data_IF_233343909227
#
_entry.id   IF_233343909227
#
_cell.length_a   1.000
_cell.length_b   1.000
_cell.length_c   1.000
_cell.angle_alpha   90.00
_cell.angle_beta   90.00
_cell.angle_gamma   90.00
#
_symmetry.space_group_name_H-M   'P 1'
#
loop_
_entity.id
_entity.type
_entity.pdbx_description
1 polymer ?
#
# COMPACT_ATOMS: atom_id res chain seq x y z
N UNK A 1 41.73 -14.03 -31.48
CA UNK A 1 43.35 -14.23 -31.42
C UNK A 1 43.40 -15.48 -29.88
N UNK A 2 44.36 -16.20 -29.83
CA UNK A 2 44.74 -17.02 -29.29
C UNK A 2 45.67 -16.11 -28.35
N UNK A 3 46.12 -16.86 -27.04
CA UNK A 3 47.02 -15.75 -26.55
C UNK A 3 46.56 -14.59 -25.96
N UNK A 4 45.21 -13.79 -25.87
CA UNK A 4 44.78 -12.76 -25.78
C UNK A 4 44.01 -12.91 -24.71
N UNK A 5 43.75 -12.15 -23.68
CA UNK A 5 42.38 -11.75 -22.92
C UNK A 5 41.32 -11.53 -23.86
N UNK A 6 40.52 -12.47 -23.53
CA UNK A 6 39.22 -12.06 -24.09
C UNK A 6 37.89 -12.03 -22.58
N UNK A 7 37.02 -10.72 -22.78
CA UNK A 7 36.14 -10.67 -21.83
C UNK A 7 34.87 -10.55 -22.47
N UNK A 8 34.26 -11.68 -21.52
CA UNK A 8 32.60 -12.06 -21.54
C UNK A 8 31.70 -11.23 -21.98
N UNK A 9 30.92 -10.86 -23.34
CA UNK A 9 30.48 -9.81 -23.46
C UNK A 9 28.95 -9.71 -23.28
N UNK A 10 27.77 -8.76 -22.56
CA UNK A 10 26.67 -9.26 -23.23
C UNK A 10 26.11 -9.92 -23.68
N UNK A 11 25.08 -10.69 -23.49
CA UNK A 11 24.18 -11.93 -24.12
C UNK A 11 23.61 -10.85 -24.95
N UNK A 12 23.29 -11.02 -26.33
CA UNK A 12 22.97 -10.16 -27.46
C UNK A 12 21.25 -11.22 -27.56
N UNK A 13 21.50 -12.72 -27.40
CA UNK A 13 20.78 -13.56 -27.94
C UNK A 13 18.76 -13.40 -27.23
N UNK A 14 18.57 -13.46 -27.88
CA UNK A 14 16.47 -13.23 -27.23
C UNK A 14 16.68 -14.46 -25.73
N UNK A 15 16.51 -14.23 -24.45
CA UNK A 15 16.03 -15.57 -23.94
C UNK A 15 14.70 -16.06 -23.84
N UNK A 16 15.14 -17.75 -23.90
CA UNK A 16 13.91 -18.27 -23.88
C UNK A 16 12.28 -17.64 -22.61
N UNK A 17 11.41 -18.12 -23.25
CA UNK A 17 10.40 -17.68 -22.07
C UNK A 17 10.56 -18.32 -20.77
N UNK A 18 10.22 -17.51 -19.57
CA UNK A 18 10.52 -17.72 -18.44
C UNK A 18 11.80 -17.74 -17.42
N UNK A 19 12.81 -17.14 -18.72
CA UNK A 19 14.33 -17.77 -18.34
C UNK A 19 14.81 -16.13 -18.88
N UNK A 20 16.37 -15.86 -17.83
CA UNK A 20 16.87 -15.17 -17.91
C UNK A 20 18.88 -15.67 -18.42
N UNK A 21 19.19 -14.40 -19.23
CA UNK A 21 21.03 -15.20 -19.06
C UNK A 21 21.88 -15.03 -17.98
N UNK A 22 21.97 -16.41 -17.69
CA UNK A 22 23.07 -16.57 -16.09
C UNK A 22 24.75 -16.11 -16.75
N UNK A 23 24.93 -16.93 -17.66
CA UNK A 23 26.19 -16.72 -18.62
C UNK A 23 26.84 -17.81 -19.42
N UNK A 24 28.48 -17.26 -19.86
CA UNK A 24 29.03 -17.67 -21.13
C UNK A 24 29.11 -19.20 -20.50
N UNK A 25 29.03 -20.82 -21.26
CA UNK A 25 29.47 -21.43 -21.05
C UNK A 25 30.62 -21.88 -21.84
N UNK A 26 31.87 -22.01 -21.08
CA UNK A 26 33.37 -22.88 -22.00
C UNK A 26 33.12 -24.41 -20.97
N UNK A 27 33.20 -25.57 -21.83
CA UNK A 27 33.30 -26.51 -20.95
C UNK A 27 31.94 -26.52 -20.01
N UNK A 28 32.92 -27.48 -18.87
CA UNK A 28 32.09 -26.99 -17.85
C UNK A 28 31.85 -25.62 -16.60
N UNK A 29 32.65 -24.66 -17.02
CA UNK A 29 32.81 -23.20 -16.31
C UNK A 29 31.70 -22.54 -17.01
N UNK A 30 31.11 -21.73 -16.51
CA UNK A 30 30.68 -20.52 -16.69
C UNK A 30 30.69 -19.36 -16.69
N UNK A 31 30.74 -18.67 -17.69
CA UNK A 31 31.19 -17.29 -16.97
C UNK A 31 30.26 -16.23 -16.49
N UNK A 32 30.41 -15.19 -16.04
CA UNK A 32 29.53 -13.80 -15.72
C UNK A 32 30.14 -12.85 -16.78
N UNK A 33 29.09 -11.99 -17.79
CA UNK A 33 29.26 -10.57 -18.28
C UNK A 33 30.68 -9.67 -17.59
N UNK A 34 31.52 -9.72 -18.56
CA UNK A 34 32.76 -8.93 -17.81
C UNK A 34 33.88 -9.74 -17.31
N UNK A 35 33.48 -11.02 -17.10
CA UNK A 35 34.58 -12.04 -16.84
C UNK A 35 35.46 -12.24 -17.70
N UNK A 36 37.01 -12.60 -17.56
CA UNK A 36 38.02 -12.35 -18.12
C UNK A 36 38.74 -13.87 -18.71
N UNK A 37 39.06 -14.60 -20.03
CA UNK A 37 39.17 -15.75 -20.02
C UNK A 37 40.20 -15.73 -21.04
N UNK A 38 41.82 -16.31 -21.13
CA UNK A 38 42.91 -16.38 -22.12
C UNK A 38 42.56 -17.84 -22.85
N UNK A 39 42.28 -17.67 -23.96
CA UNK A 39 42.02 -19.17 -25.00
C UNK A 39 43.18 -19.52 -25.26
N UNK A 40 44.30 -20.55 -25.28
CA UNK A 40 45.31 -20.85 -25.78
C UNK A 40 44.32 -21.80 -27.33
N UNK A 41 46.05 -22.42 -27.87
CA UNK A 41 45.41 -23.32 -28.53
C UNK A 41 45.19 -24.74 -28.42
N UNK A 42 44.71 -25.01 -26.79
CA UNK A 42 43.77 -26.39 -26.73
C UNK A 42 42.53 -25.85 -26.25
N UNK A 43 42.06 -24.47 -26.34
CA UNK A 43 40.72 -24.50 -26.36
C UNK A 43 40.12 -24.18 -28.33
N UNK A 44 40.88 -24.49 -29.42
CA UNK A 44 40.55 -24.10 -30.87
C UNK A 44 39.36 -24.62 -31.10
N UNK A 45 39.16 -25.58 -30.32
CA UNK A 45 37.52 -26.58 -30.51
C UNK A 45 36.48 -26.35 -29.94
N UNK A 46 36.80 -25.45 -28.92
CA UNK A 46 35.79 -25.35 -27.30
C UNK A 46 34.50 -24.06 -28.33
N UNK A 47 33.70 -24.65 -27.53
CA UNK A 47 32.06 -23.99 -28.29
C UNK A 47 32.12 -22.87 -26.78
N UNK A 48 31.64 -21.27 -27.18
CA UNK A 48 31.31 -20.83 -26.16
C UNK A 48 29.40 -20.89 -26.25
N UNK A 49 29.03 -21.10 -25.38
CA UNK A 49 27.11 -20.97 -25.02
C UNK A 49 26.83 -20.35 -24.34
N UNK A 50 25.31 -19.73 -25.00
CA UNK A 50 24.82 -19.21 -23.77
C UNK A 50 24.08 -19.84 -22.80
N UNK A 51 24.23 -19.75 -21.30
CA UNK A 51 23.36 -20.86 -20.47
C UNK A 51 22.06 -19.78 -20.03
N UNK A 52 21.06 -20.25 -19.69
CA UNK A 52 20.04 -19.65 -19.22
C UNK A 52 19.30 -20.66 -17.80
N UNK A 53 18.76 -19.59 -16.84
CA UNK A 53 18.17 -19.58 -15.55
C UNK A 53 16.78 -19.47 -15.60
N UNK A 54 16.10 -19.72 -14.89
CA UNK A 54 14.78 -19.86 -14.90
C UNK A 54 14.75 -18.61 -13.42
N UNK A 55 13.41 -17.61 -13.65
CA UNK A 55 13.82 -16.66 -12.92
C UNK A 55 13.45 -16.90 -11.33
N UNK A 56 14.29 -16.43 -10.17
CA UNK A 56 13.74 -16.78 -8.92
C UNK A 56 13.22 -15.40 -8.11
N UNK A 57 12.26 -15.17 -7.70
CA UNK A 57 11.32 -13.77 -7.33
C UNK A 57 11.87 -14.09 -5.60
N UNK A 58 12.98 -13.99 -5.46
CA UNK A 58 13.37 -13.76 -4.25
C UNK A 58 14.02 -12.48 -3.35
N UNK A 59 13.79 -11.45 -4.11
CA UNK A 59 14.29 -10.02 -4.13
C UNK A 59 13.26 -9.08 -3.68
N UNK A 60 13.33 -8.43 -2.46
CA UNK A 60 11.97 -7.70 -2.08
C UNK A 60 12.24 -6.37 -1.75
N UNK A 61 12.75 -5.57 -3.15
CA UNK A 61 13.02 -4.41 -3.50
C UNK A 61 11.33 -3.63 -3.65
N UNK A 62 11.45 -2.49 -3.52
CA UNK A 62 10.21 -1.80 -3.72
C UNK A 62 10.46 -0.35 -5.30
N UNK A 63 11.71 -1.01 -5.32
CA UNK A 63 11.99 -0.45 -7.31
C UNK A 63 13.06 -0.99 -7.77
N UNK A 64 12.69 -1.27 -9.20
CA UNK A 64 13.21 -1.86 -9.73
C UNK A 64 14.41 -1.15 -11.12
N UNK A 65 15.32 -0.71 -11.02
CA UNK A 65 15.83 0.17 -12.43
C UNK A 65 15.01 1.41 -12.55
N UNK A 66 14.40 2.26 -11.58
CA UNK A 66 13.66 3.51 -11.35
C UNK A 66 12.16 2.93 -11.16
N UNK A 67 11.50 1.79 -11.14
CA UNK A 67 10.52 1.89 -11.55
C UNK A 67 9.94 1.17 -10.76
N UNK A 68 8.82 1.84 -9.86
CA UNK A 68 8.65 1.14 -8.56
C UNK A 68 7.82 -0.02 -8.98
N UNK A 69 7.48 -0.79 -7.67
CA UNK A 69 7.45 -2.73 -7.50
C UNK A 69 6.07 -2.55 -7.08
N UNK A 70 5.31 -1.67 -6.45
CA UNK A 70 4.09 -1.54 -5.83
C UNK A 70 2.96 -2.04 -6.52
N UNK A 71 2.34 -2.74 -5.58
CA UNK A 71 1.01 -3.67 -6.13
C UNK A 71 -0.09 -3.08 -5.48
N UNK A 72 -0.01 -2.81 -4.21
CA UNK A 72 -1.26 -1.90 -3.59
C UNK A 72 -0.58 -1.17 -2.14
N UNK A 73 -0.99 -0.08 -2.43
CA UNK A 73 -0.90 1.37 -1.58
C UNK A 73 -1.48 0.81 -0.09
N UNK A 74 -0.71 1.06 1.22
CA UNK A 74 -1.15 0.73 2.77
C UNK A 74 -2.62 1.62 2.74
N UNK A 75 -3.40 0.98 3.81
CA UNK A 75 -4.31 2.25 3.60
C UNK A 75 -4.46 1.71 5.61
N UNK A 76 -5.46 2.58 6.00
CA UNK A 76 -5.25 2.54 7.31
C UNK A 76 -5.40 1.18 8.06
N UNK A 77 -5.81 0.17 7.42
CA UNK A 77 -5.84 -1.50 8.75
C UNK A 77 -4.21 -2.58 7.84
N UNK A 78 -4.26 -1.82 6.82
CA UNK A 78 -3.30 -2.79 5.58
C UNK A 78 -2.07 -2.05 5.34
N UNK A 79 -1.00 -3.37 5.29
CA UNK A 79 0.33 -2.73 4.87
C UNK A 79 0.34 -2.75 3.32
N UNK A 80 1.23 -1.77 2.73
CA UNK A 80 1.53 -1.93 1.17
C UNK A 80 2.10 -3.27 0.64
N UNK A 81 1.93 -3.59 -0.01
CA UNK A 81 2.14 -4.87 -0.78
C UNK A 81 3.13 -4.47 -2.19
N UNK A 82 3.81 -4.92 -2.36
CA UNK A 82 5.00 -5.19 -3.35
C UNK A 82 5.35 -6.60 -4.24
N UNK A 83 5.87 -6.31 -5.16
CA UNK A 83 5.93 -7.30 -6.40
C UNK A 83 7.58 -7.77 -5.79
N UNK A 84 7.83 -8.88 -5.77
CA UNK A 84 9.11 -9.10 -6.08
C UNK A 84 9.77 -9.44 -7.14
N UNK A 85 11.01 -9.22 -7.18
CA UNK A 85 11.99 -9.40 -8.47
C UNK A 85 12.81 -10.42 -8.42
N UNK A 86 13.15 -10.59 -9.82
CA UNK A 86 14.45 -11.68 -10.01
C UNK A 86 15.97 -11.00 -9.54
N UNK A 87 17.35 -11.14 -8.80
CA UNK A 87 18.52 -10.95 -9.57
C UNK A 87 18.77 -9.97 -10.73
N UNK A 88 18.03 -10.67 -11.17
CA UNK A 88 18.58 -9.94 -12.91
C UNK A 88 17.43 -8.75 -13.43
N UNK A 89 16.74 -8.10 -12.52
CA UNK A 89 15.94 -7.08 -12.55
C UNK A 89 14.31 -7.42 -13.30
N UNK A 90 14.19 -8.43 -13.06
CA UNK A 90 12.40 -9.41 -13.81
C UNK A 90 11.45 -8.94 -12.39
N UNK A 91 10.83 -8.09 -12.47
CA UNK A 91 9.86 -8.42 -11.58
C UNK A 91 8.58 -9.40 -11.98
N UNK A 92 8.15 -9.96 -10.89
CA UNK A 92 7.02 -11.00 -10.73
C UNK A 92 6.43 -10.28 -11.23
N UNK A 93 4.78 -11.14 -11.60
CA UNK A 93 3.44 -10.64 -11.73
C UNK A 93 2.25 -11.06 -10.61
N UNK A 94 3.06 -12.66 -10.11
CA UNK A 94 2.28 -12.75 -9.31
C UNK A 94 2.92 -13.18 -7.67
N UNK A 95 4.43 -12.79 -7.40
CA UNK A 95 4.86 -13.06 -6.13
C UNK A 95 4.88 -11.72 -5.64
N UNK A 96 4.12 -11.78 -3.95
CA UNK A 96 4.47 -10.54 -3.44
C UNK A 96 5.41 -10.62 -2.07
N UNK A 97 5.54 -9.64 -1.58
CA UNK A 97 5.95 -9.19 -0.59
C UNK A 97 5.58 -8.36 0.60
N UNK A 98 4.87 -8.05 1.86
CA UNK A 98 4.42 -7.31 2.57
C UNK A 98 5.60 -6.02 2.93
N UNK A 99 5.39 -4.98 3.21
CA UNK A 99 6.14 -4.12 3.62
C UNK A 99 5.77 -3.64 5.15
N UNK A 100 5.98 -4.37 5.75
CA UNK A 100 5.94 -4.49 7.38
C UNK A 100 5.58 -2.95 7.93
N UNK A 101 4.70 -2.51 8.85
CA UNK A 101 4.95 -1.32 9.79
C UNK A 101 4.33 -0.34 8.74
N UNK A 102 4.03 -0.25 7.61
CA UNK A 102 3.21 0.63 6.42
C UNK A 102 1.91 1.09 6.49
N UNK A 103 1.22 0.33 7.39
CA UNK A 103 -0.52 0.63 7.74
C UNK A 103 -0.11 2.51 8.12
N UNK A 104 -1.21 3.22 7.70
CA UNK A 104 -1.51 4.36 8.50
C UNK A 104 -2.16 4.80 9.31
N UNK A 105 -3.03 3.43 10.09
CA UNK A 105 -3.45 3.96 10.92
C UNK A 105 -4.76 4.52 10.41
N UNK A 106 -6.03 4.84 12.18
CA UNK A 106 -7.28 5.69 11.58
C UNK A 106 -6.57 7.23 12.07
N UNK A 107 -7.32 8.15 11.34
CA UNK A 107 -6.76 9.72 12.00
C UNK A 107 -8.57 10.16 11.86
N UNK A 108 -9.01 10.35 13.35
CA UNK A 108 -10.49 10.79 13.50
C UNK A 108 -10.20 12.58 13.83
N UNK A 109 -10.44 13.07 12.34
CA UNK A 109 -10.64 14.35 12.32
C UNK A 109 -11.37 15.01 11.67
N UNK A 110 -12.17 13.99 10.56
CA UNK A 110 -13.18 14.82 9.88
C UNK A 110 -14.35 14.59 10.51
N UNK A 111 -14.93 15.82 10.38
CA UNK A 111 -16.72 15.69 11.10
C UNK A 111 -17.72 15.49 10.09
N UNK A 112 -18.10 14.47 10.40
CA UNK A 112 -19.66 14.05 9.44
C UNK A 112 -20.53 13.88 10.30
N UNK A 113 -21.86 15.16 9.84
CA UNK A 113 -23.19 15.15 10.30
C UNK A 113 -24.65 14.05 9.74
N UNK A 114 -23.94 12.84 9.93
CA UNK A 114 -25.27 11.93 9.66
C UNK A 114 -25.40 10.87 10.79
N UNK A 115 -26.32 10.69 10.32
CA UNK A 115 -26.98 9.00 11.56
C UNK A 115 -26.10 8.29 11.69
N UNK A 116 -25.26 7.89 10.53
CA UNK A 116 -24.13 6.87 10.97
C UNK A 116 -22.72 7.20 12.03
N UNK A 117 -22.95 8.89 12.45
CA UNK A 117 -21.82 9.11 13.17
C UNK A 117 -22.45 9.82 14.39
N UNK A 118 -23.56 9.44 14.52
CA UNK A 118 -24.56 10.10 15.96
C UNK A 118 -24.28 9.23 16.82
N UNK A 119 -23.65 10.26 18.11
CA UNK A 119 -23.59 9.53 19.56
C UNK A 119 -24.46 9.57 19.98
N UNK A 120 -24.73 10.80 20.25
CA UNK A 120 -26.08 11.33 20.97
C UNK A 120 -26.91 12.15 20.59
N UNK A 121 -27.77 12.44 20.35
CA UNK A 121 -29.06 13.37 19.86
C UNK A 121 -29.50 14.62 21.28
N UNK A 122 -29.24 15.95 21.07
CA UNK A 122 -30.18 16.47 21.99
C UNK A 122 -30.92 16.94 22.46
N UNK A 123 -31.53 16.39 23.27
CA UNK A 123 -33.06 16.07 23.98
C UNK A 123 -34.06 17.49 23.95
N UNK A 124 -33.23 18.40 23.94
CA UNK A 124 -33.76 19.60 23.93
C UNK A 124 -32.88 20.92 23.07
N UNK A 125 -33.70 22.15 23.13
CA UNK A 125 -33.37 22.92 22.33
C UNK A 125 -31.58 23.73 23.11
N UNK A 126 -31.30 23.43 24.06
CA UNK A 126 -29.97 23.53 25.42
C UNK A 126 -28.70 22.62 24.98
N UNK A 127 -28.76 21.20 24.63
CA UNK A 127 -28.06 20.69 24.52
C UNK A 127 -27.78 20.22 22.60
N UNK A 128 -27.01 20.34 22.56
CA UNK A 128 -26.14 19.40 21.15
C UNK A 128 -26.32 18.36 21.15
N UNK A 129 -26.35 18.08 19.45
CA UNK A 129 -25.91 16.68 19.22
C UNK A 129 -24.75 16.27 19.16
N UNK A 130 -24.42 15.11 19.62
CA UNK A 130 -23.34 14.88 19.49
C UNK A 130 -22.49 14.09 18.45
N UNK A 131 -21.55 14.09 17.74
CA UNK A 131 -21.07 13.23 16.35
C UNK A 131 -19.67 12.72 16.92
N UNK A 132 -19.53 11.19 16.72
CA UNK A 132 -18.41 10.82 16.41
C UNK A 132 -17.65 10.98 15.69
N UNK A 133 -16.21 11.34 15.43
CA UNK A 133 -15.33 11.64 14.24
C UNK A 133 -15.33 10.68 13.38
N UNK A 134 -15.19 11.08 11.98
CA UNK A 134 -14.33 9.73 11.12
C UNK A 134 -12.96 9.81 10.79
N UNK A 135 -12.74 8.77 10.20
CA UNK A 135 -11.15 9.12 9.76
C UNK A 135 -10.97 9.54 8.89
N UNK A 136 -10.05 10.35 8.58
CA UNK A 136 -9.76 11.31 7.42
C UNK A 136 -9.35 10.90 6.01
N UNK A 137 -9.12 9.53 6.17
CA UNK A 137 -8.72 8.79 5.19
C UNK A 137 -9.53 7.89 4.72
N UNK A 138 -10.52 6.92 5.25
CA UNK A 138 -11.38 5.61 4.96
C UNK A 138 -13.21 5.75 5.38
N UNK A 139 -12.90 7.31 6.24
CA UNK A 139 -14.49 7.39 6.65
C UNK A 139 -15.09 6.55 7.44
N UNK A 140 -14.22 5.75 8.44
CA UNK A 140 -14.80 4.58 9.32
C UNK A 140 -14.72 5.56 10.54
N UNK A 141 -16.01 5.57 11.48
CA UNK A 141 -16.26 5.90 12.98
C UNK A 141 -15.27 5.52 13.73
N UNK A 142 -14.76 6.55 14.42
CA UNK A 142 -14.60 6.73 15.87
C UNK A 142 -15.23 5.75 17.11
N UNK A 143 -16.35 5.52 16.46
CA UNK A 143 -17.36 4.61 16.95
C UNK A 143 -16.67 3.35 17.33
N UNK A 144 -16.61 2.62 16.23
CA UNK A 144 -16.16 1.39 15.76
C UNK A 144 -14.81 1.30 16.40
N UNK A 145 -13.70 2.03 16.47
CA UNK A 145 -12.43 1.82 17.22
C UNK A 145 -12.23 2.06 18.67
N UNK A 146 -11.91 0.94 18.99
CA UNK A 146 -11.88 0.88 20.80
C UNK A 146 -10.73 1.73 21.65
N UNK A 147 -9.98 2.08 20.89
CA UNK A 147 -8.88 3.47 20.68
C UNK A 147 -9.11 4.49 20.98
N UNK A 148 -10.31 4.94 20.10
CA UNK A 148 -10.54 6.37 19.85
C UNK A 148 -11.83 6.62 20.52
N UNK A 149 -12.24 6.25 21.92
CA UNK A 149 -13.89 6.37 22.45
C UNK A 149 -13.91 7.89 23.27
N UNK A 150 -12.80 8.38 22.98
CA UNK A 150 -12.54 9.96 23.38
C UNK A 150 -12.43 10.77 21.69
N UNK A 151 -13.09 10.48 20.58
CA UNK A 151 -13.21 11.00 19.51
C UNK A 151 -14.34 11.05 18.97
N UNK A 152 -15.34 12.64 19.59
CA UNK A 152 -16.03 12.92 19.48
C UNK A 152 -16.75 14.43 19.33
N UNK A 153 -17.06 14.92 18.53
CA UNK A 153 -17.47 16.45 18.74
C UNK A 153 -19.08 16.74 19.14
N UNK A 154 -19.52 17.70 19.51
CA UNK A 154 -20.73 19.24 19.61
C UNK A 154 -20.90 19.47 18.38
N UNK A 155 -22.16 19.28 17.46
CA UNK A 155 -22.56 19.55 16.83
C UNK A 155 -23.14 21.28 16.99
N UNK A 156 -22.91 22.30 16.22
CA UNK A 156 -23.56 23.45 16.17
C UNK A 156 -25.39 23.24 16.62
N UNK A 157 -25.42 22.30 16.17
CA UNK A 157 -27.19 21.93 16.24
C UNK A 157 -27.79 21.13 17.64
N UNK A 158 -28.50 22.23 17.58
CA UNK A 158 -29.50 21.96 19.03
C UNK A 158 -30.58 20.80 18.90
N UNK A 159 -31.14 20.22 19.77
CA UNK A 159 -32.33 18.99 19.36
C UNK A 159 -33.06 20.19 19.50
N UNK A 160 -34.53 19.84 18.69
CA UNK A 160 -35.66 20.17 18.56
C UNK A 160 -36.40 20.86 19.62
N UNK A 161 -36.89 21.82 19.37
CA UNK A 161 -37.99 22.60 20.27
C UNK A 161 -39.04 21.56 20.83
N UNK A 162 -39.30 20.94 21.72
CA UNK A 162 -40.91 20.21 22.59
C UNK A 162 -41.17 21.29 23.30
N UNK A 163 -42.84 21.66 22.36
CA UNK A 163 -43.73 22.72 22.99
C UNK A 163 -44.76 21.46 23.46
N UNK A 164 -44.92 21.32 24.61
CA UNK A 164 -46.38 21.03 25.48
C UNK A 164 -47.68 21.33 24.55
N UNK A 165 -48.06 20.89 24.13
CA UNK A 165 -49.91 20.83 23.93
C UNK A 165 -50.43 21.78 24.71
N UNK A 166 -50.01 21.44 26.00
CA UNK A 166 -50.93 22.70 26.88
C UNK A 166 -50.57 24.07 26.64
N UNK A 167 -51.36 24.64 26.28
CA UNK A 167 -51.17 26.15 26.24
C UNK A 167 -51.67 26.91 27.59
N UNK A 168 -50.76 27.39 28.49
CA UNK A 168 -50.86 28.65 29.46
C UNK A 168 -50.73 29.92 28.72
N UNK A 169 -52.14 30.63 29.39
CA UNK A 169 -52.63 31.67 28.90
C UNK A 169 -53.07 32.54 30.07
N UNK A 170 -52.28 33.71 29.72
CA UNK A 170 -52.98 34.64 31.00
C UNK A 170 -53.50 35.50 30.24
N UNK A 171 -53.94 36.66 30.74
CA UNK A 171 -54.71 37.91 30.39
C UNK A 171 -54.02 38.65 29.00
N UNK A 172 -52.64 38.90 29.10
CA UNK A 172 -51.69 39.45 28.13
C UNK A 172 -51.17 38.40 27.68
N UNK A 173 -50.88 37.69 27.76
CA UNK A 173 -49.80 36.62 26.91
C UNK A 173 -50.14 34.98 26.96
N UNK A 174 -49.48 34.95 25.43
CA UNK A 174 -49.88 32.88 25.69
C UNK A 174 -48.21 32.71 25.64
N UNK A 175 -47.63 31.62 26.22
CA UNK A 175 -46.41 30.68 26.42
C UNK A 175 -46.75 28.78 26.49
N UNK A 176 -45.60 28.65 26.00
CA UNK A 176 -45.14 27.17 25.43
C UNK A 176 -44.56 26.64 26.77
N UNK A 177 -44.71 25.74 27.33
CA UNK A 177 -43.73 25.12 28.10
C UNK A 177 -42.79 24.51 27.59
N UNK A 178 -41.26 24.90 28.13
CA UNK A 178 -40.35 23.54 27.25
C UNK A 178 -40.24 22.69 28.13
N UNK A 179 -39.92 21.13 27.26
CA UNK A 179 -39.53 19.98 27.94
C UNK A 179 -38.79 19.77 27.52
#
# INVERSE_FOLDING_TARGET
>A
ELDKEFTFPKCEYVAPNGKHFKGWQVDNTVYKVGDKRVFTKDDQNKEIKAVWEEHTFDQKLKEVNGVSTLKDKATCTTNAIYYKSCACGQVSTTETFEDKDTKLGHEYTKQIKDAKYLKSQGSNCQEHDVYWYACSRCDVSAKDDENAQDKYYESAEVGNHVFSKDRHKDSNNHWHLHH
#
